data_IF_007778604625
#
_entry.id   IF_007778604625
#
_cell.length_a   1.000
_cell.length_b   1.000
_cell.length_c   1.000
_cell.angle_alpha   90.00
_cell.angle_beta   90.00
_cell.angle_gamma   90.00
#
_symmetry.space_group_name_H-M   'P 1'
#
loop_
_entity.id
_entity.type
_entity.pdbx_description
1 polymer ?
#
# COMPACT_ATOMS: atom_id res chain seq x y z
N UNK A 1 12.54 9.98 -3.05
CA UNK A 1 11.44 11.40 -3.32
C UNK A 1 11.25 11.32 -1.56
N UNK A 2 10.92 12.68 -1.00
CA UNK A 2 10.18 12.55 0.68
C UNK A 2 9.13 13.98 0.55
N UNK A 3 7.90 13.86 0.93
CA UNK A 3 6.94 15.09 0.82
C UNK A 3 6.36 14.75 2.78
N UNK A 4 5.29 16.02 2.37
CA UNK A 4 4.52 16.05 3.76
C UNK A 4 2.89 16.17 2.65
N UNK A 5 1.89 15.25 3.07
CA UNK A 5 0.92 15.20 2.19
C UNK A 5 -0.29 15.02 3.60
N UNK A 6 -1.39 16.15 3.75
CA UNK A 6 -2.38 15.94 4.80
C UNK A 6 -2.16 15.64 6.29
N UNK A 7 -0.21 16.06 6.57
CA UNK A 7 -0.01 16.44 7.69
C UNK A 7 0.81 15.12 8.27
N UNK A 8 0.96 14.16 6.88
CA UNK A 8 1.77 12.68 7.34
C UNK A 8 2.97 12.62 6.39
N UNK A 9 4.01 12.27 6.47
CA UNK A 9 5.55 11.70 5.95
C UNK A 9 5.27 10.69 5.06
N UNK A 10 5.99 11.16 3.98
CA UNK A 10 5.86 10.15 2.73
C UNK A 10 7.02 9.56 2.27
N UNK A 11 7.79 8.71 2.28
CA UNK A 11 9.19 8.76 2.09
C UNK A 11 10.05 7.76 1.66
N UNK A 12 10.10 7.45 0.39
CA UNK A 12 10.28 6.38 -0.41
C UNK A 12 11.49 5.54 0.14
N UNK A 13 12.59 6.51 0.78
CA UNK A 13 14.07 6.10 1.38
C UNK A 13 13.40 4.62 3.12
N UNK A 14 12.21 4.93 2.96
CA UNK A 14 12.09 4.64 4.39
C UNK A 14 10.78 3.47 4.01
N UNK A 15 9.98 3.32 3.32
CA UNK A 15 9.16 2.42 2.92
C UNK A 15 9.18 1.41 2.41
N UNK A 16 8.40 0.12 2.40
CA UNK A 16 9.20 -0.58 1.37
C UNK A 16 8.40 -0.76 -0.02
N UNK A 17 9.15 -1.49 -0.93
CA UNK A 17 8.99 -0.95 -2.50
C UNK A 17 8.01 -2.67 -2.47
N UNK A 18 7.36 -2.17 -3.25
CA UNK A 18 6.02 -3.54 -3.01
C UNK A 18 6.33 -3.95 -4.88
N UNK A 19 6.23 -3.33 -5.69
CA UNK A 19 6.04 -3.31 -7.34
C UNK A 19 6.58 -1.90 -7.92
N UNK A 20 6.83 -2.22 -9.47
CA UNK A 20 6.71 -0.83 -10.43
C UNK A 20 6.14 -1.46 -11.60
N UNK A 21 5.30 -0.78 -12.34
CA UNK A 21 4.71 -0.45 -12.86
C UNK A 21 5.02 0.37 -14.26
N UNK A 22 5.78 0.24 -15.64
CA UNK A 22 6.71 0.86 -16.38
C UNK A 22 5.70 1.28 -17.76
N UNK A 23 5.67 2.54 -18.16
CA UNK A 23 5.34 2.38 -19.69
C UNK A 23 5.41 1.71 -20.62
N UNK A 24 5.28 1.59 -21.96
CA UNK A 24 5.14 1.22 -23.47
C UNK A 24 6.51 1.59 -23.77
N UNK A 25 6.94 3.01 -23.41
CA UNK A 25 8.32 3.33 -24.17
C UNK A 25 9.54 2.96 -23.21
N UNK A 26 10.78 3.16 -24.20
CA UNK A 26 11.71 3.21 -24.08
C UNK A 26 12.11 4.41 -22.92
N UNK A 27 13.28 3.88 -21.86
CA UNK A 27 13.20 4.71 -20.60
C UNK A 27 13.83 6.05 -20.93
N UNK A 28 14.66 6.74 -22.56
CA UNK A 28 14.75 7.49 -23.24
C UNK A 28 13.88 8.41 -23.70
N UNK A 29 12.42 7.83 -23.93
CA UNK A 29 11.73 8.42 -24.39
C UNK A 29 11.12 9.78 -23.76
N UNK A 30 10.18 10.75 -24.27
CA UNK A 30 9.48 11.87 -23.32
C UNK A 30 8.31 11.16 -22.89
N UNK A 31 7.65 10.70 -23.41
CA UNK A 31 6.56 9.36 -22.91
C UNK A 31 6.62 8.23 -21.65
N UNK A 32 7.46 8.21 -21.71
CA UNK A 32 8.20 7.53 -20.49
C UNK A 32 7.60 7.62 -19.12
N UNK A 33 6.93 6.29 -18.57
CA UNK A 33 6.85 6.81 -17.14
C UNK A 33 6.76 5.70 -16.73
N UNK A 34 7.05 5.66 -15.33
CA UNK A 34 6.69 4.63 -13.91
C UNK A 34 6.31 4.80 -12.85
N UNK A 35 5.75 3.41 -12.12
CA UNK A 35 5.34 3.82 -10.44
C UNK A 35 5.45 2.87 -10.61
N UNK A 36 5.63 3.90 -8.94
CA UNK A 36 6.13 2.80 -8.16
C UNK A 36 5.12 2.36 -6.44
N UNK A 37 4.69 1.30 -6.33
CA UNK A 37 3.90 0.96 -5.27
C UNK A 37 4.72 0.98 -3.55
N UNK A 38 4.53 1.70 -2.74
CA UNK A 38 5.22 1.38 -1.47
C UNK A 38 4.35 1.25 -0.29
N UNK A 39 4.88 0.84 0.41
CA UNK A 39 4.13 0.26 1.76
C UNK A 39 4.49 0.94 2.98
N UNK A 40 4.07 1.92 3.80
CA UNK A 40 4.54 2.41 4.88
C UNK A 40 4.49 1.92 6.21
N UNK A 41 5.84 2.06 6.78
CA UNK A 41 5.41 1.00 8.00
C UNK A 41 4.60 1.32 8.70
N UNK A 42 3.98 2.36 8.44
CA UNK A 42 2.38 2.74 9.45
C UNK A 42 1.29 2.19 8.95
N UNK A 43 1.82 0.89 7.90
CA UNK A 43 0.53 0.17 7.15
C UNK A 43 -0.15 0.93 6.04
N UNK A 44 0.16 2.07 5.73
CA UNK A 44 -0.39 3.13 4.77
C UNK A 44 0.16 2.84 3.09
N UNK A 45 -0.17 2.97 2.36
CA UNK A 45 0.22 3.44 0.81
C UNK A 45 0.07 4.52 0.20
N UNK A 46 0.92 4.04 -0.76
CA UNK A 46 1.61 5.54 -1.93
C UNK A 46 1.96 4.83 -2.95
N UNK A 47 2.05 5.47 -3.79
CA UNK A 47 2.29 5.78 -5.93
C UNK A 47 3.31 6.50 -5.48
N UNK A 48 4.72 6.17 -6.02
CA UNK A 48 5.45 7.38 -6.43
C UNK A 48 5.42 7.34 -7.75
N UNK A 49 5.37 8.44 -8.73
CA UNK A 49 5.42 8.35 -9.83
C UNK A 49 6.81 8.92 -10.46
N UNK A 50 7.31 8.66 -11.80
CA UNK A 50 7.88 9.50 -12.31
C UNK A 50 7.82 9.36 -13.53
N UNK A 51 8.23 10.31 -14.56
CA UNK A 51 8.08 10.28 -16.09
C UNK A 51 8.50 11.60 -16.73
N UNK A 52 9.05 11.25 -18.26
CA UNK A 52 9.68 11.90 -19.11
C UNK A 52 8.58 13.42 -19.02
N UNK A 53 8.96 14.52 -20.42
CA UNK A 53 8.35 15.87 -20.28
C UNK A 53 6.74 15.51 -21.02
N UNK A 54 6.96 14.37 -21.69
CA UNK A 54 5.38 14.43 -22.71
C UNK A 54 4.40 12.98 -21.29
N UNK A 55 4.84 12.79 -20.25
CA UNK A 55 3.83 11.84 -19.41
C UNK A 55 3.23 12.85 -18.66
N UNK A 56 2.61 11.56 -18.08
CA UNK A 56 1.31 12.17 -16.82
C UNK A 56 2.13 12.65 -15.72
N UNK A 57 3.33 12.64 -15.49
CA UNK A 57 4.14 13.58 -14.35
C UNK A 57 5.02 15.11 -15.20
N UNK A 58 4.47 15.17 -16.18
CA UNK A 58 5.80 16.23 -16.52
C UNK A 58 5.13 17.43 -15.88
N UNK A 59 6.31 18.54 -15.94
CA UNK A 59 6.00 19.40 -15.22
C UNK A 59 6.49 20.87 -16.20
N UNK A 60 5.82 21.93 -15.66
CA UNK A 60 6.34 23.03 -16.67
C UNK A 60 7.47 23.43 -16.04
N UNK A 61 8.31 24.04 -16.77
CA UNK A 61 9.82 24.48 -16.73
C UNK A 61 9.36 25.88 -17.19
N UNK A 62 9.04 26.48 -18.19
CA UNK A 62 8.89 27.88 -18.92
C UNK A 62 7.96 28.08 -20.19
N UNK A 63 8.11 29.23 -20.84
CA UNK A 63 6.83 29.43 -21.68
C UNK A 63 6.79 28.31 -22.88
N UNK A 64 5.94 27.67 -23.12
CA UNK A 64 5.78 26.35 -23.80
C UNK A 64 6.72 25.20 -23.70
N UNK A 65 7.56 25.25 -22.01
CA UNK A 65 8.67 23.97 -22.40
C UNK A 65 8.53 23.33 -20.85
N UNK A 66 8.31 22.25 -20.92
CA UNK A 66 8.10 21.00 -19.85
C UNK A 66 8.99 19.87 -19.69
N UNK A 67 9.67 19.74 -18.88
CA UNK A 67 10.82 18.87 -17.93
C UNK A 67 9.85 17.58 -17.47
N UNK A 68 10.70 16.45 -16.97
CA UNK A 68 10.31 15.16 -17.25
C UNK A 68 9.85 15.76 -15.19
N UNK A 69 9.41 15.30 -14.44
CA UNK A 69 9.11 15.99 -13.15
C UNK A 69 8.36 13.82 -12.27
N UNK A 70 8.51 14.12 -11.08
CA UNK A 70 8.00 13.06 -10.05
C UNK A 70 6.90 13.59 -9.15
N UNK A 71 6.31 12.61 -8.50
CA UNK A 71 4.82 13.23 -7.82
C UNK A 71 5.03 11.18 -6.74
N UNK A 72 4.62 12.38 -5.67
CA UNK A 72 3.83 10.90 -4.84
C UNK A 72 2.60 10.79 -4.48
N UNK A 73 1.52 10.33 -4.88
CA UNK A 73 -0.21 10.24 -4.40
C UNK A 73 -0.02 9.13 -3.28
N UNK A 74 -0.72 9.31 -1.68
CA UNK A 74 -0.90 8.54 -1.46
C UNK A 74 -2.44 8.39 -1.66
N UNK A 75 -2.97 7.13 -1.28
CA UNK A 75 -4.17 6.11 -2.33
C UNK A 75 -4.40 4.98 -1.05
N UNK A 76 -5.93 4.67 -1.00
CA UNK A 76 -6.05 3.35 0.13
C UNK A 76 -5.91 2.23 -0.09
N UNK A 77 -6.00 1.11 0.48
CA UNK A 77 -5.71 -0.13 0.51
C UNK A 77 -6.60 -0.61 -0.69
N UNK A 78 -7.72 -0.20 -1.01
CA UNK A 78 -8.55 -0.66 -2.19
C UNK A 78 -7.86 -0.32 -3.33
N UNK A 79 -7.31 1.40 -3.54
CA UNK A 79 -6.51 1.67 -4.48
C UNK A 79 -5.61 1.09 -4.88
N UNK A 80 -4.92 0.63 -3.90
CA UNK A 80 -3.37 -0.47 -3.93
C UNK A 80 -3.76 -1.67 -4.22
N UNK A 81 -4.53 -2.44 -4.06
CA UNK A 81 -4.97 -3.76 -4.53
C UNK A 81 -5.54 -3.75 -6.03
N UNK A 82 -6.52 -2.37 -6.56
CA UNK A 82 -6.94 -2.31 -7.76
C UNK A 82 -5.42 -2.22 -8.68
N UNK A 83 -4.71 -1.17 -7.95
CA UNK A 83 -3.31 -1.18 -9.04
C UNK A 83 -2.29 -2.16 -8.78
N UNK A 84 -2.38 -2.67 -7.95
CA UNK A 84 -1.43 -4.38 -7.89
C UNK A 84 -1.85 -5.24 -8.77
N UNK A 85 -3.32 -5.18 -9.18
CA UNK A 85 -3.71 -6.19 -10.41
C UNK A 85 -3.51 -6.11 -11.51
N UNK A 86 -2.49 -4.89 -11.61
CA UNK A 86 -2.63 -4.53 -13.20
C UNK A 86 -1.07 -4.66 -13.28
N UNK A 87 -0.45 -4.67 -12.20
CA UNK A 87 1.32 -4.18 -11.99
C UNK A 87 1.91 -5.92 -11.56
N UNK A 88 1.06 -6.88 -10.81
CA UNK A 88 1.72 -8.05 -10.27
C UNK A 88 0.98 -8.95 -10.42
N UNK A 89 2.00 -10.52 -10.60
CA UNK A 89 1.06 -11.34 -10.82
C UNK A 89 0.28 -12.27 -9.46
N UNK A 90 -0.32 -12.86 -9.55
CA UNK A 90 -1.20 -13.33 -8.62
C UNK A 90 -0.86 -13.74 -7.06
N UNK A 91 1.06 -14.73 -7.25
CA UNK A 91 1.32 -14.76 -6.67
C UNK A 91 2.17 -13.47 -5.32
N UNK A 92 2.73 -12.90 -5.79
CA UNK A 92 3.11 -11.05 -5.79
C UNK A 92 1.80 -10.85 -4.93
N UNK A 93 0.87 -10.33 -5.62
CA UNK A 93 -0.37 -9.91 -5.05
C UNK A 93 -0.72 -10.66 -3.93
N UNK A 94 -0.82 -11.89 -3.67
CA UNK A 94 -1.40 -12.75 -2.68
C UNK A 94 0.02 -12.30 -1.40
N UNK A 95 1.17 -12.50 -1.77
CA UNK A 95 1.88 -12.34 -0.50
C UNK A 95 1.80 -10.69 0.17
N UNK A 96 1.32 -9.23 -0.95
CA UNK A 96 1.09 -8.42 0.13
C UNK A 96 -0.37 -7.84 0.52
N UNK A 97 -1.36 -8.57 -0.18
CA UNK A 97 -2.66 -7.86 0.30
C UNK A 97 -3.21 -9.54 0.75
N UNK A 98 -2.54 -10.46 1.00
CA UNK A 98 -3.06 -11.87 1.70
C UNK A 98 -3.65 -12.46 0.18
N UNK A 99 -4.28 -13.70 0.37
CA UNK A 99 -5.09 -14.80 -0.25
C UNK A 99 -6.49 -14.48 -0.28
N UNK A 100 -6.92 -14.11 -1.40
CA UNK A 100 -8.15 -14.42 -2.34
C UNK A 100 -8.64 -15.68 -1.70
N UNK A 101 -8.95 -15.71 -0.32
CA UNK A 101 -10.51 -16.46 -0.02
C UNK A 101 -11.22 -16.57 -0.55
N UNK A 102 -11.85 -17.42 -1.87
CA UNK A 102 -13.58 -17.24 -2.06
C UNK A 102 -14.18 -17.07 -1.11
N UNK A 103 -13.91 -17.59 -0.08
CA UNK A 103 -14.72 -17.47 1.26
C UNK A 103 -15.29 -15.93 1.71
N UNK A 104 -16.24 -15.12 1.08
CA UNK A 104 -16.53 -13.79 1.49
C UNK A 104 -17.34 -13.33 2.27
N UNK A 105 -17.18 -14.00 3.20
CA UNK A 105 -17.30 -13.57 4.72
C UNK A 105 -16.54 -12.87 5.09
N UNK A 106 -15.50 -12.79 5.30
CA UNK A 106 -14.28 -12.03 6.59
C UNK A 106 -13.98 -10.82 5.49
N UNK A 107 -14.04 -9.98 6.55
CA UNK A 107 -12.93 -8.55 5.99
C UNK A 107 -11.68 -8.46 6.91
N UNK A 108 -10.87 -8.33 6.26
CA UNK A 108 -9.30 -8.35 6.99
C UNK A 108 -9.51 -6.62 7.22
N UNK A 109 -9.45 -6.48 8.51
CA UNK A 109 -8.48 -4.93 8.83
C UNK A 109 -7.61 -5.02 9.37
N UNK A 110 -6.76 -3.99 9.71
CA UNK A 110 -5.56 -4.05 10.68
C UNK A 110 -5.79 -2.85 11.84
N UNK A 111 -5.83 -3.60 13.13
CA UNK A 111 -5.52 -2.42 14.33
C UNK A 111 -4.82 -2.57 15.43
N UNK A 112 -4.05 -1.26 15.74
CA UNK A 112 -3.39 -1.16 16.82
C UNK A 112 -3.77 -1.85 18.04
N UNK A 113 -3.68 -2.93 18.68
CA UNK A 113 -3.67 -3.53 20.35
C UNK A 113 -2.39 -2.23 20.94
N UNK A 114 -2.58 -2.28 22.43
CA UNK A 114 -2.02 -2.03 23.51
C UNK A 114 -0.93 -3.56 23.96
N UNK A 115 0.46 -3.15 24.23
CA UNK A 115 1.04 -4.73 24.27
C UNK A 115 0.69 -5.64 25.50
N UNK A 116 -0.16 -4.90 26.83
CA UNK A 116 -0.66 -5.52 27.75
C UNK A 116 -1.84 -6.42 27.26
N UNK A 117 -2.53 -5.99 26.28
CA UNK A 117 -4.28 -6.26 25.76
C UNK A 117 -3.91 -7.48 24.54
N UNK A 118 -2.01 -7.51 23.88
CA UNK A 118 -1.73 -8.95 23.02
C UNK A 118 -1.28 -9.52 24.19
N UNK A 119 -0.36 -9.39 24.74
CA UNK A 119 0.05 -10.49 26.03
C UNK A 119 -1.20 -11.00 26.50
N UNK A 120 -1.91 -10.47 26.98
CA UNK A 120 -3.11 -11.31 27.86
C UNK A 120 -4.13 -12.24 26.44
N UNK A 121 -4.54 -11.60 25.82
CA UNK A 121 -4.73 -12.07 24.15
C UNK A 121 -4.25 -13.82 24.22
N UNK A 122 -3.14 -13.28 23.86
CA UNK A 122 -2.15 -14.69 23.63
C UNK A 122 -2.17 -15.50 24.82
N UNK A 123 -1.80 -15.18 25.91
CA UNK A 123 -2.20 -15.72 27.18
C UNK A 123 -3.79 -16.45 27.42
N UNK A 124 -4.49 -16.30 26.81
CA UNK A 124 -6.00 -16.48 26.91
C UNK A 124 -6.12 -17.62 25.77
N UNK A 125 -5.61 -17.37 24.40
CA UNK A 125 -5.98 -18.06 23.32
C UNK A 125 -5.02 -19.92 23.61
N UNK A 126 -4.19 -19.39 24.76
CA UNK A 126 -3.06 -20.45 25.06
C UNK A 126 -3.85 -21.52 26.27
N UNK A 127 -4.49 -20.75 26.93
CA UNK A 127 -5.52 -21.25 27.87
C UNK A 127 -6.50 -22.55 27.58
N UNK A 128 -6.86 -21.61 26.48
CA UNK A 128 -8.67 -22.05 25.86
C UNK A 128 -8.16 -23.02 24.37
N UNK A 129 -6.88 -23.32 24.49
CA UNK A 129 -6.90 -23.18 23.27
C UNK A 129 -7.93 -23.17 21.83
N UNK A 130 -7.78 -21.83 21.47
CA UNK A 130 -8.61 -21.27 20.54
C UNK A 130 -7.03 -20.24 19.81
N UNK A 131 -7.94 -20.10 18.72
CA UNK A 131 -7.37 -18.97 17.80
C UNK A 131 -7.19 -17.06 18.88
N UNK A 132 -6.38 -16.68 18.57
CA UNK A 132 -6.28 -15.38 18.74
C UNK A 132 -7.58 -14.84 18.20
N UNK A 133 -7.87 -15.06 16.34
CA UNK A 133 -8.90 -14.60 15.55
C UNK A 133 -10.56 -14.95 16.70
N UNK A 134 -10.51 -15.90 16.58
CA UNK A 134 -11.89 -16.54 17.51
C UNK A 134 -11.84 -16.17 18.70
N UNK A 135 -11.19 -15.79 19.64
CA UNK A 135 -11.20 -15.20 21.01
C UNK A 135 -11.52 -13.32 20.09
N UNK A 136 -10.92 -12.70 19.87
CA UNK A 136 -11.36 -11.43 19.23
C UNK A 136 -12.81 -11.25 18.30
N UNK A 137 -13.03 -12.20 17.49
CA UNK A 137 -14.56 -12.42 16.89
C UNK A 137 -15.37 -12.55 17.69
N UNK A 138 -15.31 -13.38 19.12
CA UNK A 138 -16.16 -13.43 19.66
C UNK A 138 -16.30 -12.51 20.76
N UNK A 139 -15.18 -11.72 21.65
CA UNK A 139 -15.41 -10.59 21.92
C UNK A 139 -15.90 -9.46 21.34
N UNK A 140 -15.93 -9.18 20.12
CA UNK A 140 -17.15 -8.22 19.29
C UNK A 140 -18.29 -8.43 18.77
N UNK A 141 -18.76 -9.82 18.90
CA UNK A 141 -20.04 -10.19 19.10
C UNK A 141 -20.98 -10.30 20.09
N UNK A 142 -20.13 -10.60 21.05
CA UNK A 142 -20.40 -9.85 22.49
C UNK A 142 -20.84 -8.34 22.75
N UNK A 143 -20.44 -7.73 22.28
CA UNK A 143 -20.60 -6.17 22.37
C UNK A 143 -20.98 -5.37 21.55
N UNK A 144 -21.49 -5.85 20.20
CA UNK A 144 -22.10 -5.39 19.35
C UNK A 144 -23.73 -6.28 18.84
#
# INVERSE_FOLDING_TARGET
MKKIIGGKRYDTDTAKEIATLTSSYPVNDFNYWEETLYLKKTGEFFIYGYGGPASRYSVESGLNSWTGGEAIKPISVEEAKAWGEEAMDADEWENVFGKIDEDTTNIAFSLLIPEDVYNALKATAEKENRSMKEIVVSCLKEKL
#
